data_IF_975542585321
#
_entry.id   IF_975542585321
#
_cell.length_a   1.000
_cell.length_b   1.000
_cell.length_c   1.000
_cell.angle_alpha   90.00
_cell.angle_beta   90.00
_cell.angle_gamma   90.00
#
_symmetry.space_group_name_H-M   'P 1'
#
loop_
_entity.id
_entity.type
_entity.pdbx_description
1 polymer ?
#
# COMPACT_ATOMS: atom_id res chain seq x y z
N UNK A 1 -19.09 -8.74 -2.77
CA UNK A 1 -18.05 -8.90 -1.40
C UNK A 1 -16.42 -8.36 -1.67
N UNK A 2 -15.72 -7.89 -0.29
CA UNK A 2 -14.81 -7.12 -0.71
C UNK A 2 -13.68 -8.10 -0.76
N UNK A 3 -12.67 -7.65 -0.94
CA UNK A 3 -11.64 -8.81 -1.46
C UNK A 3 -10.19 -8.04 -0.97
N UNK A 4 -9.46 -8.44 -0.29
CA UNK A 4 -8.03 -7.77 0.17
C UNK A 4 -7.04 -7.84 -1.31
N UNK A 5 -6.63 -6.95 -1.24
CA UNK A 5 -5.40 -6.54 -2.30
C UNK A 5 -4.47 -6.12 -1.50
N UNK A 6 -3.21 -6.51 -2.03
CA UNK A 6 -1.92 -6.36 -1.23
C UNK A 6 -0.59 -5.51 -2.62
N UNK A 7 -0.19 -4.84 -2.30
CA UNK A 7 1.03 -3.84 -2.89
C UNK A 7 1.46 -4.30 -3.64
N UNK A 8 2.33 -4.01 -4.95
CA UNK A 8 2.96 -5.02 -5.68
C UNK A 8 4.70 -4.13 -5.55
N UNK A 9 5.31 -5.08 -4.56
CA UNK A 9 6.64 -4.53 -4.04
C UNK A 9 7.49 -4.55 -5.30
N UNK A 10 7.41 -5.10 -6.05
CA UNK A 10 8.47 -4.67 -7.45
C UNK A 10 8.22 -3.46 -7.93
N UNK A 11 7.35 -2.53 -7.99
CA UNK A 11 7.20 -1.33 -8.53
C UNK A 11 7.85 -0.63 -7.20
N UNK A 12 7.37 -1.08 -6.13
CA UNK A 12 7.97 0.14 -4.77
C UNK A 12 9.21 -0.27 -4.12
N UNK A 13 10.09 -1.55 -4.63
CA UNK A 13 10.74 -1.66 -3.89
C UNK A 13 12.22 -2.24 -4.77
N UNK A 14 11.92 -2.49 -5.89
CA UNK A 14 12.76 -2.79 -7.11
C UNK A 14 12.95 -2.08 -8.23
N UNK A 15 12.08 -1.03 -8.27
CA UNK A 15 12.10 -0.06 -9.41
C UNK A 15 12.80 1.72 -9.11
N UNK A 16 13.99 1.87 -8.85
CA UNK A 16 14.62 3.20 -8.41
C UNK A 16 13.66 4.27 -9.08
N UNK A 17 13.30 4.17 -10.06
CA UNK A 17 12.01 5.44 -10.45
C UNK A 17 10.87 5.52 -10.82
N UNK A 18 10.49 4.47 -9.85
CA UNK A 18 8.57 4.45 -9.39
C UNK A 18 8.03 6.33 -9.38
N UNK A 19 7.23 6.26 -9.88
CA UNK A 19 6.66 7.37 -9.14
C UNK A 19 5.79 7.55 -8.04
N UNK A 20 6.48 7.36 -7.01
CA UNK A 20 5.50 6.61 -5.57
C UNK A 20 4.65 7.40 -4.98
N UNK A 21 5.08 8.91 -4.65
CA UNK A 21 4.12 10.17 -4.64
C UNK A 21 2.68 10.01 -5.32
N UNK A 22 3.24 9.78 -6.80
CA UNK A 22 1.72 9.81 -7.82
C UNK A 22 0.99 8.85 -7.38
N UNK A 23 1.50 7.57 -7.34
CA UNK A 23 0.90 6.52 -6.72
C UNK A 23 -0.03 6.40 -5.63
N UNK A 24 0.70 6.99 -5.13
CA UNK A 24 -0.14 7.46 -3.67
C UNK A 24 -1.34 7.82 -3.53
N UNK A 25 -0.93 9.49 -4.06
CA UNK A 25 -2.02 10.25 -4.28
C UNK A 25 -2.90 9.79 -5.18
N UNK A 26 -3.13 9.23 -6.00
CA UNK A 26 -3.63 8.62 -6.53
C UNK A 26 -5.13 7.70 -6.27
N UNK A 27 -4.18 6.71 -5.71
CA UNK A 27 -4.80 5.83 -4.92
C UNK A 27 -5.28 6.24 -3.87
N UNK A 28 -5.29 6.98 -3.14
CA UNK A 28 -6.28 7.66 -1.89
C UNK A 28 -6.84 8.44 -2.34
N UNK A 29 -6.61 9.32 -2.75
CA UNK A 29 -7.98 10.24 -3.50
C UNK A 29 -9.42 9.14 -4.26
N UNK A 30 -8.73 8.62 -4.96
CA UNK A 30 -9.40 7.38 -6.07
C UNK A 30 -10.41 7.00 -4.52
N UNK A 31 -9.54 5.76 -3.64
CA UNK A 31 -10.06 5.32 -2.89
C UNK A 31 -11.00 6.11 -1.54
N UNK A 32 -10.94 7.34 -1.37
CA UNK A 32 -11.83 8.41 -0.83
C UNK A 32 -13.07 8.52 -1.35
N UNK A 33 -13.65 8.23 -2.79
CA UNK A 33 -14.78 8.44 -3.02
C UNK A 33 -15.60 7.32 -2.71
N UNK A 34 -15.54 6.02 -2.00
CA UNK A 34 -15.98 5.30 -1.08
C UNK A 34 -16.11 5.34 0.24
N UNK A 35 -14.99 6.45 0.97
CA UNK A 35 -15.12 6.80 2.12
C UNK A 35 -15.58 7.74 3.21
N UNK A 36 -15.66 7.51 4.30
CA UNK A 36 -16.44 8.59 4.81
C UNK A 36 -15.72 9.20 5.95
N UNK A 37 -14.77 8.57 6.93
CA UNK A 37 -13.80 8.75 7.45
C UNK A 37 -12.29 8.86 7.28
N UNK A 38 -11.44 9.57 7.93
CA UNK A 38 -9.90 9.07 7.40
C UNK A 38 -9.16 9.42 9.10
N UNK A 39 -8.24 8.56 9.15
CA UNK A 39 -7.14 8.61 10.34
C UNK A 39 -5.41 9.04 9.32
N UNK A 40 -4.83 9.95 9.83
CA UNK A 40 -3.60 10.11 9.18
C UNK A 40 -2.51 10.47 10.55
N UNK A 41 -1.37 9.73 10.49
CA UNK A 41 -0.28 10.14 11.43
C UNK A 41 0.86 10.12 10.74
N UNK A 42 1.74 10.99 11.34
CA UNK A 42 3.28 10.93 10.63
C UNK A 42 4.22 10.04 11.60
N UNK A 43 4.33 8.96 11.03
CA UNK A 43 5.34 8.05 11.92
C UNK A 43 6.83 8.42 12.23
N UNK A 44 7.79 9.12 11.59
CA UNK A 44 8.69 9.94 11.63
C UNK A 44 8.51 11.05 11.38
N UNK A 45 8.50 12.13 12.35
CA UNK A 45 9.10 13.90 11.81
C UNK A 45 9.83 13.72 11.04
N UNK A 46 10.31 15.10 10.16
CA UNK A 46 11.26 15.62 10.20
C UNK A 46 11.88 16.29 11.23
N UNK A 47 13.54 16.47 11.74
CA UNK A 47 13.32 17.22 12.69
C UNK A 47 13.18 18.42 13.25
N UNK A 48 12.86 18.52 14.26
CA UNK A 48 12.18 20.24 14.68
C UNK A 48 11.23 20.55 14.03
N UNK A 49 9.98 19.63 13.90
CA UNK A 49 8.79 19.76 13.15
C UNK A 49 8.31 20.47 14.90
N UNK A 50 7.36 21.54 14.88
CA UNK A 50 6.30 21.55 15.55
C UNK A 50 4.58 21.32 15.35
N UNK A 51 4.61 20.37 14.23
CA UNK A 51 3.26 19.84 13.36
C UNK A 51 2.77 19.16 14.49
N UNK A 52 1.50 18.69 14.40
CA UNK A 52 0.61 18.39 14.99
C UNK A 52 0.35 16.77 14.19
N UNK A 53 0.99 15.47 15.01
CA UNK A 53 1.58 14.40 14.50
C UNK A 53 0.38 13.51 13.31
N UNK A 54 -0.62 13.80 13.85
CA UNK A 54 -2.35 12.99 13.87
C UNK A 54 -3.30 13.55 13.51
N UNK A 55 -4.00 13.29 12.69
CA UNK A 55 -5.86 13.94 11.89
C UNK A 55 -6.62 12.90 11.87
N UNK A 56 -7.79 13.12 12.41
CA UNK A 56 -8.48 12.18 11.89
C UNK A 56 -10.04 13.10 11.96
N UNK A 57 -11.27 12.04 11.95
CA UNK A 57 -12.38 12.62 11.55
C UNK A 57 -13.24 11.92 10.32
N UNK A 58 -14.36 12.58 10.04
CA UNK A 58 -15.22 12.52 8.99
C UNK A 58 -14.88 13.20 7.71
N UNK A 59 -14.63 12.91 6.85
CA UNK A 59 -14.14 13.32 5.18
C UNK A 59 -15.61 14.47 4.73
N UNK A 60 -15.25 15.29 4.18
CA UNK A 60 -16.63 16.13 3.32
C UNK A 60 -17.44 15.33 2.63
N UNK A 61 -18.63 15.41 3.02
CA UNK A 61 -19.44 14.70 2.36
C UNK A 61 -19.83 15.26 0.76
N UNK A 62 -19.67 16.28 0.20
CA UNK A 62 -19.36 16.44 -1.16
C UNK A 62 -18.07 15.84 -1.90
N UNK A 63 -18.27 15.13 -3.12
CA UNK A 63 -17.28 14.41 -3.61
C UNK A 63 -16.13 15.47 -3.80
N UNK A 64 -16.14 16.47 -4.65
CA UNK A 64 -15.15 17.46 -5.27
C UNK A 64 -14.37 17.52 -3.59
N UNK A 65 -15.19 17.97 -2.76
CA UNK A 65 -14.05 18.49 -1.43
C UNK A 65 -13.52 17.89 -0.45
N UNK A 66 -13.84 16.21 -0.58
CA UNK A 66 -13.36 14.92 -0.20
C UNK A 66 -11.79 14.96 -1.24
N UNK A 67 -12.14 14.86 -2.15
CA UNK A 67 -11.08 14.65 -3.85
C UNK A 67 -9.84 15.46 -2.98
N UNK A 68 -10.31 16.72 -3.11
CA UNK A 68 -9.27 18.60 -2.56
C UNK A 68 -9.37 17.50 -1.16
N UNK A 69 -9.41 17.37 -0.06
CA UNK A 69 -9.10 17.48 1.09
C UNK A 69 -8.01 15.86 1.72
N UNK A 70 -8.59 14.78 0.87
CA UNK A 70 -7.44 13.46 0.47
C UNK A 70 -6.29 14.10 0.30
N UNK A 71 -6.64 14.54 -0.99
CA UNK A 71 -5.08 15.06 -1.63
C UNK A 71 -4.29 16.13 -0.91
N UNK A 72 -4.60 17.23 -0.06
CA UNK A 72 -4.44 17.66 0.89
C UNK A 72 -3.36 17.32 1.95
N UNK A 73 -4.09 16.22 2.80
CA UNK A 73 -3.93 15.63 3.60
C UNK A 73 -2.37 14.46 3.16
N UNK A 74 -2.84 13.99 1.47
CA UNK A 74 -1.33 13.11 1.38
C UNK A 74 -0.55 14.00 0.76
N UNK A 75 -0.65 15.16 0.46
CA UNK A 75 0.76 16.39 0.58
C UNK A 75 1.44 16.56 2.06
N UNK A 76 0.48 16.85 2.80
CA UNK A 76 0.52 16.88 3.89
C UNK A 76 2.01 15.88 4.42
N UNK A 77 1.13 14.78 4.60
CA UNK A 77 1.43 13.44 4.77
C UNK A 77 3.24 13.60 4.38
N UNK A 78 2.94 13.28 2.95
CA UNK A 78 4.86 13.07 1.93
C UNK A 78 5.25 14.24 2.10
N UNK A 79 5.28 15.73 2.41
CA UNK A 79 6.34 16.69 2.40
C UNK A 79 6.83 16.33 3.91
N UNK A 80 5.89 15.92 5.17
CA UNK A 80 6.07 15.73 6.75
C UNK A 80 7.01 15.02 7.26
N UNK A 81 6.77 13.71 6.67
CA UNK A 81 7.58 12.29 6.31
C UNK A 81 8.97 12.28 6.65
N UNK A 82 10.17 11.80 7.13
CA UNK A 82 11.14 12.01 7.23
C UNK A 82 11.57 11.02 5.82
N UNK A 83 11.07 9.92 5.52
CA UNK A 83 11.12 9.16 3.65
C UNK A 83 9.37 9.04 3.63
N UNK A 84 9.06 9.40 2.16
CA UNK A 84 8.03 9.21 1.93
C UNK A 84 7.43 8.28 2.00
N UNK A 85 7.64 7.06 2.71
CA UNK A 85 7.07 5.70 2.49
C UNK A 85 6.53 5.63 4.09
N UNK A 86 7.36 6.47 4.69
CA UNK A 86 6.69 6.64 6.15
C UNK A 86 5.87 6.92 7.22
N UNK A 87 4.44 6.69 7.13
CA UNK A 87 3.32 7.10 7.59
C UNK A 87 2.83 6.51 7.27
N UNK A 88 1.56 6.63 8.51
CA UNK A 88 0.14 6.26 8.37
C UNK A 88 -1.05 7.07 7.16
N UNK A 89 -1.71 6.11 6.99
CA UNK A 89 -3.31 6.79 6.14
C UNK A 89 -4.08 5.70 6.40
N UNK A 90 -5.37 5.62 6.76
CA UNK A 90 -6.52 4.98 6.76
C UNK A 90 -7.59 5.72 6.34
N UNK A 91 -7.98 5.34 5.33
CA UNK A 91 -9.31 5.62 4.55
C UNK A 91 -10.37 4.58 4.63
N UNK A 92 -11.53 4.97 5.15
CA UNK A 92 -12.91 3.90 5.44
C UNK A 92 -14.41 4.41 5.40
N UNK A 93 -15.57 3.72 4.96
CA UNK A 93 -16.83 3.77 5.01
C UNK A 93 -17.45 4.12 6.50
N UNK A 94 -16.63 4.20 7.60
CA UNK A 94 -16.60 3.55 8.79
C UNK A 94 -15.81 3.92 9.85
N UNK A 95 -16.13 4.80 11.14
CA UNK A 95 -15.16 5.52 12.14
C UNK A 95 -14.09 4.76 11.90
N UNK A 96 -12.72 5.36 12.48
CA UNK A 96 -11.63 4.60 12.67
C UNK A 96 -11.13 4.98 14.15
N UNK A 97 -9.97 4.93 14.68
CA UNK A 97 -9.88 3.16 14.50
C UNK A 97 -10.87 2.29 14.90
N UNK A 98 -11.12 1.16 14.31
CA UNK A 98 -11.45 -0.38 14.96
C UNK A 98 -10.49 -1.22 14.59
N UNK A 99 -10.77 -1.73 16.20
CA UNK A 99 -9.58 -3.59 15.94
C UNK A 99 -9.44 -3.89 15.16
N UNK A 100 -8.95 -5.30 14.33
CA UNK A 100 -9.42 -6.13 13.50
C UNK A 100 -9.97 -6.06 12.20
N UNK A 101 -9.99 -5.26 11.81
CA UNK A 101 -10.28 -4.68 10.16
C UNK A 101 -9.62 -3.98 9.49
N UNK A 102 -8.99 -4.39 7.70
CA UNK A 102 -8.70 -3.42 7.37
C UNK A 102 -9.27 -2.56 6.66
N UNK A 103 -9.43 -1.11 6.68
CA UNK A 103 -9.66 0.09 5.98
C UNK A 103 -9.48 -0.04 4.35
N UNK A 104 -10.69 0.34 3.77
CA UNK A 104 -10.44 0.18 2.68
C UNK A 104 -9.32 0.90 1.86
N UNK A 105 -8.83 1.81 2.31
CA UNK A 105 -6.97 2.41 2.12
C UNK A 105 -6.59 1.87 3.46
N UNK A 106 -5.66 1.34 3.56
CA UNK A 106 -4.54 0.70 4.74
C UNK A 106 -3.44 1.52 4.60
N UNK A 107 -2.55 2.04 5.21
CA UNK A 107 -1.22 1.79 5.28
C UNK A 107 -1.24 2.48 6.93
N UNK A 108 -0.09 1.73 7.47
CA UNK A 108 -0.08 2.09 8.75
C UNK A 108 1.53 2.22 9.28
N UNK A 109 2.87 1.92 8.60
CA UNK A 109 3.80 2.21 8.25
C UNK A 109 4.49 2.03 7.36
N UNK A 110 5.13 1.19 6.64
CA UNK A 110 5.87 1.09 5.35
C UNK A 110 5.16 0.82 3.83
N UNK A 111 6.20 0.88 3.04
CA UNK A 111 5.42 0.27 1.58
C UNK A 111 5.08 -0.97 1.82
N UNK A 112 5.48 -2.05 2.46
CA UNK A 112 5.33 -3.66 2.51
C UNK A 112 3.84 -3.31 3.52
N UNK A 113 3.45 -2.76 4.25
CA UNK A 113 1.96 -2.46 5.40
C UNK A 113 1.15 -1.88 4.03
N UNK A 114 0.96 -1.60 2.88
CA UNK A 114 0.22 -1.31 1.88
C UNK A 114 -1.01 -1.87 1.84
N UNK A 115 -2.31 -1.80 2.01
CA UNK A 115 -3.28 -3.08 1.74
C UNK A 115 -4.62 -2.21 1.00
N UNK A 116 -5.12 -2.87 0.38
CA UNK A 116 -6.59 -2.04 0.08
C UNK A 116 -7.57 -3.08 0.25
N UNK A 117 -8.84 -2.85 1.08
CA UNK A 117 -10.14 -3.19 1.14
C UNK A 117 -11.22 -3.42 0.08
N UNK A 118 -11.21 -3.60 -0.58
CA UNK A 118 -12.27 -3.29 -2.16
C UNK A 118 -13.06 -4.08 -2.77
N UNK A 119 -13.91 -4.08 -2.81
CA UNK A 119 -15.30 -4.74 -4.21
C UNK A 119 -14.27 -4.56 -5.40
N UNK A 120 -14.65 -5.85 -6.03
CA UNK A 120 -13.89 -6.22 -7.72
C UNK A 120 -14.45 -5.14 -8.53
N UNK A 121 -15.48 -4.29 -8.57
CA UNK A 121 -15.80 -2.95 -9.31
C UNK A 121 -15.03 -1.88 -8.76
N UNK A 122 -14.86 -1.26 -7.38
CA UNK A 122 -14.55 -0.82 -6.68
C UNK A 122 -12.71 -0.64 -7.67
N UNK A 123 -12.06 -2.11 -7.16
CA UNK A 123 -11.32 -2.38 -7.54
C UNK A 123 -10.29 -1.75 -9.10
N UNK A 124 -11.52 -2.34 -10.24
CA UNK A 124 -11.51 -2.34 -11.29
C UNK A 124 -11.74 -0.90 -12.02
N UNK A 125 -12.34 -0.15 -10.81
CA UNK A 125 -12.55 1.43 -11.93
C UNK A 125 -10.83 2.10 -11.07
N UNK A 126 -10.40 1.78 -9.94
CA UNK A 126 -9.00 1.61 -9.39
C UNK A 126 -7.67 1.74 -10.76
N UNK A 127 -7.93 0.73 -11.20
CA UNK A 127 -7.13 0.17 -12.24
C UNK A 127 -6.73 1.39 -13.52
N UNK A 128 -8.22 1.29 -13.96
CA UNK A 128 -8.15 2.34 -14.94
C UNK A 128 -7.97 3.19 -14.72
N UNK A 129 -8.47 4.12 -13.48
CA UNK A 129 -6.95 5.86 -12.53
C UNK A 129 -6.17 5.66 -12.95
N UNK A 130 -5.46 4.40 -12.58
CA UNK A 130 -4.39 4.41 -12.45
C UNK A 130 -3.60 4.19 -13.98
N UNK A 131 -4.26 3.77 -14.87
CA UNK A 131 -3.79 3.37 -16.72
C UNK A 131 -3.75 5.06 -17.08
N UNK A 132 -5.20 5.54 -16.69
CA UNK A 132 -5.39 7.13 -17.16
C UNK A 132 -4.35 7.83 -16.24
N UNK A 133 -3.47 7.51 -15.35
CA UNK A 133 -2.20 8.34 -14.57
C UNK A 133 -0.80 7.58 -15.01
N UNK A 134 -0.50 7.06 -16.17
CA UNK A 134 0.33 6.30 -16.47
C UNK A 134 1.22 5.55 -15.59
N UNK A 135 0.07 4.79 -14.57
CA UNK A 135 0.66 3.95 -13.39
C UNK A 135 0.53 2.80 -13.95
N UNK A 136 0.93 1.73 -13.45
CA UNK A 136 0.61 0.22 -13.60
C UNK A 136 -0.69 -0.17 -13.23
N UNK A 137 -1.18 -1.07 -14.15
CA UNK A 137 -2.67 -1.60 -13.31
C UNK A 137 -2.86 -2.35 -12.72
N UNK A 138 -1.54 -3.16 -12.34
CA UNK A 138 -1.15 -3.93 -10.99
C UNK A 138 0.17 -3.43 -9.94
N UNK A 139 -0.42 -2.21 -9.83
CA UNK A 139 -0.13 -1.82 -8.67
C UNK A 139 0.13 -2.73 -7.32
N UNK A 140 -1.98 -3.40 -7.14
CA UNK A 140 -2.03 -4.12 -6.50
C UNK A 140 -2.81 -5.76 -6.85
N UNK A 141 -2.67 -6.83 -6.14
CA UNK A 141 -3.22 -7.89 -6.79
C UNK A 141 -3.86 -8.52 -5.46
N UNK A 142 -4.81 -9.41 -5.91
CA UNK A 142 -5.44 -9.96 -4.57
C UNK A 142 -4.36 -10.83 -3.76
N UNK A 143 -4.90 -10.98 -2.91
CA UNK A 143 -3.68 -11.31 -1.52
C UNK A 143 -3.93 -13.16 -2.34
N UNK A 144 -5.12 -13.71 -2.31
CA UNK A 144 -4.35 -15.24 -2.82
C UNK A 144 -3.35 -15.36 -3.55
N UNK A 145 -3.19 -14.35 -5.18
CA UNK A 145 -1.75 -14.58 -5.71
C UNK A 145 -0.64 -14.43 -4.82
N UNK A 146 -0.46 -14.08 -3.50
CA UNK A 146 0.46 -14.20 -2.84
C UNK A 146 1.45 -15.05 -2.99
N UNK A 147 2.73 -15.60 -3.41
CA UNK A 147 3.73 -16.79 -3.04
C UNK A 147 4.23 -16.47 -2.25
N UNK A 148 3.53 -17.79 -0.79
CA UNK A 148 4.72 -17.48 -0.18
C UNK A 148 5.77 -19.39 0.05
N UNK A 149 6.59 -19.30 -0.16
CA UNK A 149 7.88 -20.44 -0.18
C UNK A 149 8.81 -20.83 0.95
N UNK A 150 8.87 -21.94 1.36
CA UNK A 150 10.01 -22.15 2.39
C UNK A 150 10.99 -21.37 1.95
N UNK A 151 11.84 -21.00 3.35
CA UNK A 151 13.03 -20.23 2.61
C UNK A 151 14.14 -20.69 1.70
N UNK A 152 14.34 -19.83 1.25
CA UNK A 152 15.24 -20.78 -0.05
C UNK A 152 17.04 -21.00 0.54
N UNK A 153 17.36 -21.92 -0.38
CA UNK A 153 18.86 -22.32 -0.14
C UNK A 153 19.39 -23.49 0.20
N UNK A 154 20.11 -23.89 0.16
CA UNK A 154 20.93 -25.59 0.78
C UNK A 154 21.99 -25.19 2.12
N UNK A 155 22.22 -24.02 2.45
CA UNK A 155 23.22 -24.08 3.57
C UNK A 155 22.40 -23.84 4.82
N UNK A 156 23.41 -24.22 5.79
CA UNK A 156 22.74 -24.66 7.27
C UNK A 156 21.72 -23.42 8.01
N UNK A 157 22.27 -22.14 7.44
CA UNK A 157 20.99 -21.10 8.00
C UNK A 157 19.79 -21.16 7.11
N UNK A 158 19.70 -21.35 6.29
CA UNK A 158 18.74 -21.39 5.65
C UNK A 158 17.65 -22.77 6.20
N UNK A 159 18.28 -24.03 6.27
CA UNK A 159 17.75 -25.30 6.84
C UNK A 159 17.19 -24.74 8.35
N UNK A 160 17.96 -24.48 9.21
CA UNK A 160 17.43 -23.77 10.61
C UNK A 160 15.97 -22.44 10.40
N UNK A 161 16.36 -21.76 9.19
CA UNK A 161 15.34 -20.75 8.76
C UNK A 161 14.05 -21.38 8.88
N UNK A 162 13.59 -22.69 7.83
CA UNK A 162 12.92 -23.65 7.30
C UNK A 162 12.50 -24.56 8.44
N UNK A 163 12.95 -24.68 9.38
CA UNK A 163 13.11 -25.39 10.60
C UNK A 163 12.00 -24.43 11.40
N UNK A 164 12.37 -23.58 11.91
CA UNK A 164 11.43 -22.42 12.58
C UNK A 164 10.56 -22.00 11.91
N UNK A 165 9.98 -22.55 10.40
CA UNK A 165 8.70 -22.19 9.68
C UNK A 165 8.94 -20.77 8.82
N UNK A 166 10.15 -20.04 8.92
CA UNK A 166 10.67 -19.04 8.12
C UNK A 166 10.16 -18.87 6.54
N UNK A 167 9.14 -18.26 5.92
CA UNK A 167 8.95 -18.71 4.48
C UNK A 167 9.37 -17.18 4.00
N UNK A 168 9.58 -17.14 2.95
CA UNK A 168 9.81 -16.05 1.85
C UNK A 168 8.66 -15.99 0.61
N UNK A 169 8.18 -14.63 0.98
CA UNK A 169 6.81 -14.37 0.20
C UNK A 169 7.32 -13.33 -0.95
N UNK A 170 6.94 -13.29 -1.93
CA UNK A 170 6.85 -12.98 -3.23
C UNK A 170 5.82 -12.61 -3.52
N UNK A 171 5.48 -11.36 -4.47
CA UNK A 171 4.56 -10.87 -5.55
C UNK A 171 4.28 -11.03 -6.49
N UNK A 172 3.17 -11.04 -7.16
CA UNK A 172 3.20 -11.94 -8.65
C UNK A 172 4.23 -11.45 -9.35
N UNK A 173 4.91 -10.15 -9.60
CA UNK A 173 5.63 -9.94 -10.41
C UNK A 173 6.89 -10.31 -9.72
N UNK A 174 7.46 -10.21 -8.74
CA UNK A 174 8.74 -10.90 -8.16
C UNK A 174 8.64 -12.59 -8.41
N UNK A 175 7.41 -12.96 -8.62
CA UNK A 175 7.36 -14.22 -8.69
C UNK A 175 8.44 -14.64 -10.16
N UNK A 176 7.89 -13.85 -11.01
CA UNK A 176 7.94 -14.32 -12.42
C UNK A 176 9.42 -13.95 -12.76
N UNK A 177 9.82 -12.78 -12.16
CA UNK A 177 11.34 -12.38 -12.24
C UNK A 177 12.03 -13.76 -11.67
N UNK A 178 11.63 -14.33 -10.49
CA UNK A 178 12.64 -15.04 -9.64
C UNK A 178 12.57 -16.31 -10.94
N UNK A 179 11.49 -16.46 -11.37
CA UNK A 179 11.75 -17.57 -12.16
C UNK A 179 12.12 -17.95 -13.00
N UNK A 180 12.16 -16.12 -14.34
CA UNK A 180 12.74 -16.37 -15.27
C UNK A 180 14.51 -16.05 -14.93
N UNK A 181 14.52 -15.63 -13.69
CA UNK A 181 16.47 -15.96 -13.75
C UNK A 181 16.84 -17.14 -13.28
N UNK A 182 15.87 -18.65 -12.43
CA UNK A 182 16.48 -19.80 -12.49
C UNK A 182 16.13 -20.42 -13.94
N UNK A 183 15.55 -20.05 -14.76
CA UNK A 183 15.82 -20.55 -15.92
C UNK A 183 16.95 -19.97 -16.95
N UNK A 184 17.41 -18.87 -16.61
CA UNK A 184 18.61 -18.40 -17.22
C UNK A 184 19.66 -19.55 -16.20
N UNK A 185 19.72 -19.86 -15.58
CA UNK A 185 20.67 -21.06 -14.76
C UNK A 185 21.18 -22.21 -15.34
N UNK A 186 20.33 -22.47 -16.03
CA UNK A 186 19.78 -23.76 -16.27
C UNK A 186 20.48 -24.63 -17.70
#
# INVERSE_FOLDING_TARGET
MAWIYLAELHYLQDQPCFPFQKAVSVTAITVARWCNYFYARLITLKANSTLVEERRGPLPAVAQEREAFVADCVCWLLENSITPQLFCLLLDDKPLPRSGRVAKFDHHDDTCCWVLNLSELEFAELQRVWKANNLPEDLFYPENQNRCLPYPGTDWKAKLLRVLGVQKCYTPRQWDVERSSDFGRS
#
